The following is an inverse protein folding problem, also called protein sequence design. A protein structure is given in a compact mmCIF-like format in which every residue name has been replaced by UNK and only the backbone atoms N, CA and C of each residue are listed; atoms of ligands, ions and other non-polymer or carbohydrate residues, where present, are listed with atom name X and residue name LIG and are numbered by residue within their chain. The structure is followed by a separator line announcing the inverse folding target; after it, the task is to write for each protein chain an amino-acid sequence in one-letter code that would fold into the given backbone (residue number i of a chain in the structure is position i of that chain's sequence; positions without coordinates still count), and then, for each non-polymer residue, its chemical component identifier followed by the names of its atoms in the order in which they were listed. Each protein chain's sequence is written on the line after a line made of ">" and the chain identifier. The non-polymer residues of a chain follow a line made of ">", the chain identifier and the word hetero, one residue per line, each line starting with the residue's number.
data_IF_241004100172
#
_entry.id   IF_241004100172
#
_cell.length_a   1.000
_cell.length_b   1.000
_cell.length_c   1.000
_cell.angle_alpha   90.00
_cell.angle_beta   90.00
_cell.angle_gamma   90.00
#
_symmetry.space_group_name_H-M   'P 1'
#
loop_
_entity.id
_entity.type
_entity.pdbx_description
1 polymer ?
#
# COMPACT_ATOMS: atom_id res chain seq x y z
N UNK A 1 -8.62 -27.46 -7.86
CA UNK A 1 -9.87 -26.65 -7.38
C UNK A 1 -9.87 -25.40 -6.40
N UNK A 2 -9.62 -25.86 -5.30
CA UNK A 2 -9.34 -24.64 -4.53
C UNK A 2 -8.20 -23.72 -4.44
N UNK A 3 -7.12 -24.70 -4.48
CA UNK A 3 -5.58 -24.45 -5.14
C UNK A 3 -5.81 -23.17 -6.07
N UNK A 4 -6.25 -22.82 -6.95
CA UNK A 4 -6.47 -22.41 -8.34
C UNK A 4 -7.51 -20.98 -8.12
N UNK A 5 -8.77 -21.15 -7.05
CA UNK A 5 -9.17 -20.31 -6.60
C UNK A 5 -8.39 -19.10 -5.75
N UNK A 6 -8.03 -19.87 -5.15
CA UNK A 6 -6.86 -19.13 -3.77
C UNK A 6 -5.79 -18.43 -5.20
N UNK A 7 -5.12 -19.16 -5.43
CA UNK A 7 -4.50 -18.28 -6.63
C UNK A 7 -5.34 -16.88 -7.36
N UNK A 8 -6.52 -17.05 -7.84
CA UNK A 8 -7.48 -15.76 -8.43
C UNK A 8 -7.26 -14.90 -7.50
N UNK A 9 -7.65 -15.29 -6.02
CA UNK A 9 -7.88 -14.49 -5.06
C UNK A 9 -7.11 -13.68 -4.99
N UNK A 10 -5.90 -14.10 -4.56
CA UNK A 10 -4.48 -13.64 -4.18
C UNK A 10 -4.25 -12.33 -5.41
N UNK A 11 -4.11 -13.12 -6.82
CA UNK A 11 -3.45 -11.78 -7.94
C UNK A 11 -4.12 -10.87 -7.79
N UNK A 12 -6.16 -10.74 -7.20
CA UNK A 12 -6.53 -9.92 -7.17
C UNK A 12 -6.39 -9.08 -6.45
N UNK A 13 -6.52 -9.62 -5.36
CA UNK A 13 -6.25 -8.64 -4.19
C UNK A 13 -4.51 -8.12 -3.96
N UNK A 14 -3.52 -8.55 -5.27
CA UNK A 14 -2.47 -8.15 -5.30
C UNK A 14 -2.51 -6.76 -6.33
N UNK A 15 -3.08 -7.05 -7.41
CA UNK A 15 -3.67 -5.96 -8.23
C UNK A 15 -4.75 -4.58 -7.81
N UNK A 16 -5.63 -5.13 -6.70
CA UNK A 16 -6.32 -3.62 -6.05
C UNK A 16 -5.31 -3.20 -5.01
N UNK A 17 -4.28 -3.59 -4.50
CA UNK A 17 -3.42 -2.97 -3.95
C UNK A 17 -2.31 -2.28 -4.71
N UNK A 18 -1.99 -2.80 -5.79
CA UNK A 18 -0.99 -1.86 -6.29
C UNK A 18 -1.85 -0.74 -7.55
N UNK A 19 -2.99 -0.73 -7.65
CA UNK A 19 -3.91 0.14 -8.02
C UNK A 19 -3.94 0.78 -7.09
N UNK A 20 -4.61 1.06 -5.84
CA UNK A 20 -4.62 1.92 -4.41
C UNK A 20 -3.36 2.42 -4.38
N UNK A 21 -2.33 2.01 -4.57
CA UNK A 21 -0.83 2.43 -4.17
C UNK A 21 -0.50 3.77 -5.48
N UNK A 22 -0.98 2.75 -6.59
CA UNK A 22 -0.41 3.88 -7.92
C UNK A 22 -1.20 5.14 -7.42
N UNK A 23 -2.42 5.32 -7.65
CA UNK A 23 -3.21 6.75 -7.10
C UNK A 23 -2.59 7.40 -6.04
N UNK A 24 -2.55 6.94 -4.91
CA UNK A 24 -2.19 7.52 -3.42
C UNK A 24 -0.71 8.05 -4.08
N UNK A 25 -0.03 7.30 -5.07
CA UNK A 25 1.55 8.17 -4.98
C UNK A 25 1.51 9.11 -5.68
N UNK A 26 0.20 9.22 -6.64
CA UNK A 26 0.47 10.46 -7.84
C UNK A 26 0.19 11.66 -7.37
N UNK A 27 0.24 12.21 -6.18
CA UNK A 27 0.50 13.65 -5.73
C UNK A 27 2.46 13.57 -5.03
N UNK A 28 3.01 12.90 -5.13
CA UNK A 28 3.96 12.54 -4.94
C UNK A 28 5.11 12.82 -5.87
N UNK A 29 6.16 13.84 -5.43
CA UNK A 29 7.27 14.57 -6.71
C UNK A 29 7.94 13.66 -7.59
N UNK A 30 7.70 13.51 -8.81
CA UNK A 30 8.41 12.51 -9.51
C UNK A 30 9.62 11.61 -9.35
N UNK A 31 10.75 12.65 -8.41
CA UNK A 31 11.80 11.55 -7.86
C UNK A 31 11.51 10.69 -7.12
N UNK A 32 10.64 10.92 -6.31
CA UNK A 32 10.44 10.31 -5.06
C UNK A 32 8.97 9.18 -5.39
N UNK A 33 8.77 9.46 -6.10
CA UNK A 33 7.12 8.37 -6.82
C UNK A 33 7.56 6.82 -6.81
N UNK A 34 8.92 6.72 -7.51
CA UNK A 34 9.21 5.49 -7.24
C UNK A 34 9.57 4.71 -6.36
N UNK A 35 10.72 5.56 -5.33
CA UNK A 35 10.81 4.91 -4.14
C UNK A 35 9.77 4.76 -3.26
N UNK A 36 8.75 5.52 -2.94
CA UNK A 36 7.37 5.88 -1.66
C UNK A 36 6.81 4.35 -2.50
N UNK A 37 6.67 4.28 -3.95
CA UNK A 37 5.86 3.31 -4.10
C UNK A 37 6.39 1.30 -3.78
N UNK A 38 7.80 1.54 -3.77
CA UNK A 38 8.24 0.32 -3.46
C UNK A 38 8.19 -0.19 -2.22
N UNK A 39 8.91 0.87 -0.95
CA UNK A 39 8.72 1.07 0.23
C UNK A 39 6.96 1.04 0.91
N UNK A 40 5.68 0.76 -0.13
CA UNK A 40 4.89 0.88 0.33
C UNK A 40 4.12 -0.59 -0.04
N UNK A 41 4.38 -0.92 -1.12
CA UNK A 41 4.33 -2.43 -1.43
C UNK A 41 4.77 -3.68 -0.35
N UNK A 42 6.34 -2.97 0.06
CA UNK A 42 7.07 -3.83 0.51
C UNK A 42 6.46 -3.93 2.11
N UNK A 43 5.21 -3.39 2.16
CA UNK A 43 5.34 -2.77 3.88
C UNK A 43 3.27 -2.58 4.03
N UNK A 44 3.14 -2.37 2.52
CA UNK A 44 1.15 -2.80 2.98
C UNK A 44 0.89 -4.04 3.18
N UNK A 45 -0.59 -3.80 3.88
CA UNK A 45 -1.35 -5.07 4.01
C UNK A 45 -3.20 -4.46 3.82
N UNK A 46 -3.45 -5.09 2.84
CA UNK A 46 -4.97 -4.97 2.32
C UNK A 46 -6.13 -5.56 3.21
N UNK A 47 -6.83 -4.92 3.82
CA UNK A 47 -7.82 -5.55 5.04
C UNK A 47 -8.69 -5.46 4.50
N UNK A 48 -9.67 -5.63 4.02
CA UNK A 48 -11.36 -6.15 4.02
C UNK A 48 -12.44 -5.71 5.16
N UNK A 49 -13.64 -5.02 4.90
CA UNK A 49 -14.42 -4.67 6.24
C UNK A 49 -15.40 -5.72 6.12
N UNK A 50 -15.78 -6.02 7.19
CA UNK A 50 -17.21 -6.50 7.11
C UNK A 50 -18.50 -6.24 6.49
N UNK A 51 -19.24 -4.90 6.23
CA UNK A 51 -19.41 -4.66 5.68
C UNK A 51 -19.86 -4.36 3.85
N UNK A 52 -18.67 -4.59 3.25
CA UNK A 52 -17.49 -4.62 2.34
C UNK A 52 -17.09 -3.78 1.75
N UNK A 53 -16.07 -3.06 1.04
CA UNK A 53 -14.38 -2.27 0.97
C UNK A 53 -13.57 -3.07 1.55
N UNK A 54 -12.21 -1.81 1.05
CA UNK A 54 -11.00 -2.47 1.36
C UNK A 54 -10.43 -0.87 2.10
N UNK A 55 -9.07 -1.27 2.62
CA UNK A 55 -8.38 -0.11 3.01
C UNK A 55 -6.91 -0.68 2.98
N UNK A 56 -5.80 -0.10 3.15
CA UNK A 56 -4.50 -0.36 2.97
C UNK A 56 -4.08 0.69 4.43
N UNK A 57 -3.33 -0.49 5.16
CA UNK A 57 -2.57 -0.09 6.22
C UNK A 57 -0.89 -0.43 6.02
N UNK A 58 -0.20 0.83 5.91
CA UNK A 58 1.55 0.35 5.56
C UNK A 58 2.52 0.88 6.87
N UNK A 59 3.27 -0.45 7.51
CA UNK A 59 3.92 -0.16 8.24
C UNK A 59 5.12 1.04 7.91
N UNK A 60 5.24 2.20 8.65
CA UNK A 60 6.36 2.92 9.19
C UNK A 60 6.90 3.07 9.94
N UNK A 61 7.98 2.53 10.04
CA UNK A 61 8.79 2.60 11.74
C UNK A 61 8.34 1.70 12.80
N UNK A 62 8.55 2.39 14.06
CA UNK A 62 7.54 1.08 14.86
C UNK A 62 5.93 1.17 14.73
N UNK A 63 5.41 2.18 13.28
CA UNK A 63 3.50 2.11 13.53
C UNK A 63 2.81 1.77 12.01
N UNK A 64 1.38 1.30 12.40
CA UNK A 64 0.52 0.95 11.12
C UNK A 64 -0.08 2.25 10.73
N UNK A 65 0.55 2.74 10.06
CA UNK A 65 -0.62 3.78 9.18
C UNK A 65 -1.31 3.48 8.08
N UNK A 66 -2.55 4.77 8.06
CA UNK A 66 -3.30 4.36 6.63
C UNK A 66 -2.60 4.66 5.89
N UNK A 67 -3.34 4.21 4.37
CA UNK A 67 -1.82 4.61 3.36
C UNK A 67 -1.81 5.84 2.53
N UNK A 68 -2.70 6.86 3.02
CA UNK A 68 -2.81 8.25 2.92
C UNK A 68 -1.20 9.21 3.67
N UNK A 69 -1.61 8.88 5.03
CA UNK A 69 -0.50 9.24 5.91
C UNK A 69 0.80 8.85 6.02
N UNK A 70 0.84 7.27 5.67
CA UNK A 70 1.93 6.26 5.27
C UNK A 70 2.94 6.82 3.69
N UNK A 71 1.97 7.49 2.61
CA UNK A 71 2.40 8.13 1.58
C UNK A 71 3.51 9.34 2.39
N UNK A 72 2.76 10.59 2.57
CA UNK A 72 3.04 11.26 3.20
C UNK A 72 4.56 11.55 3.94
N UNK A 73 4.28 10.41 5.19
CA UNK A 73 5.44 10.19 5.85
C UNK A 73 6.66 9.99 5.05
N UNK A 74 6.56 8.97 4.11
CA UNK A 74 7.45 8.28 3.31
C UNK A 74 7.81 9.62 1.94
N UNK A 75 6.95 10.44 1.65
CA UNK A 75 7.25 11.77 0.52
C UNK A 75 8.17 12.47 1.59
N UNK A 76 7.76 13.26 2.57
CA UNK A 76 8.40 13.95 3.27
C UNK A 76 10.10 13.54 3.79
N UNK A 77 10.36 12.66 3.97
CA UNK A 77 11.73 12.15 3.46
C UNK A 77 11.87 11.39 5.14
N UNK A 78 13.26 10.73 5.35
CA UNK A 78 13.69 9.68 5.96
C UNK A 78 13.60 10.21 7.59
N UNK A 79 12.58 9.96 8.41
CA UNK A 79 12.71 10.16 9.96
C UNK A 79 14.02 10.05 10.13
N UNK A 80 14.03 11.43 11.28
CA UNK A 80 16.26 11.10 11.69
C UNK A 80 16.49 9.77 12.63
N UNK A 81 17.35 9.99 12.09
CA UNK A 81 18.90 8.57 12.60
C UNK A 81 18.16 8.23 13.71
#
# INVERSE_FOLDING_TARGET
>A
MKEELEKYVFQRERTLLETLVHEAVEGVPRERRSAVKAAILSRARLHRLEHGGSFVTVRVGEEWLPLDRAVDRLASGPEGT
#
